data_IF_167145270702
#
_entry.id   IF_167145270702
#
_cell.length_a   1.000
_cell.length_b   1.000
_cell.length_c   1.000
_cell.angle_alpha   90.00
_cell.angle_beta   90.00
_cell.angle_gamma   90.00
#
_symmetry.space_group_name_H-M   'P 1'
#
loop_
_entity.id
_entity.type
_entity.pdbx_description
1 polymer ?
#
# COMPACT_ATOMS: atom_id res chain seq x y z
N UNK A 1 3.30 -47.35 24.57
CA UNK A 1 4.00 -47.19 23.72
C UNK A 1 3.31 -45.82 22.96
N UNK A 2 3.59 -44.97 23.16
CA UNK A 2 3.42 -43.47 23.08
C UNK A 2 3.58 -42.78 21.26
N UNK A 3 2.27 -42.56 20.73
CA UNK A 3 2.32 -41.98 19.40
C UNK A 3 3.05 -40.45 19.96
N UNK A 4 4.13 -40.60 19.45
CA UNK A 4 4.43 -39.35 19.67
C UNK A 4 3.85 -39.14 17.72
N UNK A 5 3.03 -37.84 18.49
CA UNK A 5 2.54 -36.90 17.06
C UNK A 5 3.66 -35.79 16.53
N UNK A 6 3.95 -36.08 15.83
CA UNK A 6 5.43 -35.44 14.88
C UNK A 6 4.39 -33.87 15.03
N UNK A 7 4.89 -32.76 15.86
CA UNK A 7 4.58 -31.48 15.78
C UNK A 7 5.49 -30.90 14.53
N UNK A 8 4.16 -30.38 13.37
CA UNK A 8 4.76 -30.09 11.87
C UNK A 8 5.73 -29.01 12.57
N UNK A 9 6.57 -29.08 11.48
CA UNK A 9 8.02 -28.02 11.02
C UNK A 9 7.25 -26.71 11.16
N UNK A 10 7.53 -25.88 12.01
CA UNK A 10 6.79 -24.48 11.68
C UNK A 10 6.89 -23.42 10.83
N UNK A 11 6.26 -22.90 10.34
CA UNK A 11 5.93 -22.25 8.84
C UNK A 11 6.47 -20.95 8.54
N UNK A 12 7.02 -20.78 7.81
CA UNK A 12 7.70 -19.37 7.74
C UNK A 12 6.50 -18.51 8.19
N UNK A 13 6.59 -17.83 9.00
CA UNK A 13 5.93 -16.07 9.61
C UNK A 13 5.82 -15.06 8.61
N UNK A 14 7.07 -14.71 7.82
CA UNK A 14 7.41 -13.52 7.28
C UNK A 14 6.88 -13.68 5.58
N UNK A 15 6.35 -12.68 5.13
CA UNK A 15 5.33 -12.49 4.04
C UNK A 15 5.93 -11.83 2.52
N UNK A 16 7.01 -11.69 1.97
CA UNK A 16 7.54 -10.68 0.97
C UNK A 16 6.79 -11.06 -0.01
N UNK A 17 5.53 -10.98 -0.10
CA UNK A 17 4.55 -10.58 -1.27
C UNK A 17 3.86 -9.51 -1.27
N UNK A 18 3.96 -8.45 -2.21
CA UNK A 18 3.31 -7.49 -2.88
C UNK A 18 1.70 -7.52 -1.99
N UNK A 19 1.53 -6.64 -1.05
CA UNK A 19 0.03 -6.23 -0.64
C UNK A 19 -0.29 -6.75 0.45
N UNK A 20 0.50 -8.32 1.08
CA UNK A 20 -0.08 -8.77 2.13
C UNK A 20 0.50 -8.15 3.28
N UNK A 21 -0.26 -7.91 4.59
CA UNK A 21 0.15 -7.39 5.37
C UNK A 21 0.84 -8.19 6.00
N UNK A 22 2.39 -7.98 6.82
CA UNK A 22 3.19 -8.67 7.72
C UNK A 22 2.33 -8.76 8.89
N UNK A 23 2.95 -9.94 9.55
CA UNK A 23 2.36 -10.47 10.98
C UNK A 23 2.57 -8.77 11.97
N UNK A 24 3.74 -8.41 11.69
CA UNK A 24 4.24 -7.27 12.76
C UNK A 24 4.58 -6.03 12.11
N UNK A 25 3.60 -5.28 11.84
CA UNK A 25 3.97 -4.05 11.37
C UNK A 25 4.50 -2.85 12.39
N UNK A 26 5.64 -2.79 11.50
CA UNK A 26 6.63 -1.98 12.21
C UNK A 26 6.40 -0.33 12.26
N UNK A 27 6.63 0.24 13.36
CA UNK A 27 6.69 1.84 13.56
C UNK A 27 5.02 2.29 13.19
N UNK A 28 3.91 1.75 13.26
CA UNK A 28 2.53 2.40 12.91
C UNK A 28 1.86 2.36 14.12
N UNK A 29 1.83 1.97 14.68
CA UNK A 29 1.26 1.58 16.06
C UNK A 29 0.35 3.05 16.64
N UNK A 30 1.17 3.67 16.27
CA UNK A 30 0.08 5.42 16.94
C UNK A 30 -0.57 5.89 15.95
N UNK A 31 -0.61 6.05 14.73
CA UNK A 31 -1.76 6.12 13.61
C UNK A 31 -2.96 5.21 13.71
N UNK A 32 -2.48 4.15 13.94
CA UNK A 32 -3.43 2.81 14.08
C UNK A 32 -4.36 2.87 15.23
N UNK A 33 -3.98 3.48 16.20
CA UNK A 33 -4.50 3.81 17.49
C UNK A 33 -5.53 5.06 17.30
N UNK A 34 -4.61 5.94 16.67
CA UNK A 34 -5.35 7.42 16.70
C UNK A 34 -6.75 7.16 15.44
N UNK A 35 -6.34 6.35 14.54
CA UNK A 35 -7.16 6.00 13.74
C UNK A 35 -8.66 5.60 13.85
N UNK A 36 -8.23 4.26 14.90
CA UNK A 36 -9.33 3.25 15.81
C UNK A 36 -10.02 4.55 16.76
N UNK A 37 -9.39 5.08 17.41
CA UNK A 37 -10.04 6.21 18.32
C UNK A 37 -10.85 6.87 17.71
N UNK A 38 -10.94 7.88 16.66
CA UNK A 38 -11.08 8.44 15.44
C UNK A 38 -12.24 7.72 15.04
N UNK A 39 -12.27 6.86 14.64
CA UNK A 39 -13.46 5.63 14.66
C UNK A 39 -14.91 5.58 15.97
N UNK A 40 -14.16 5.78 16.45
CA UNK A 40 -15.16 5.41 18.28
C UNK A 40 -15.96 6.31 18.71
N UNK A 41 -14.90 7.65 18.08
CA UNK A 41 -15.24 9.18 18.71
C UNK A 41 -17.07 9.94 17.48
N UNK A 42 -17.20 9.48 17.06
CA UNK A 42 -18.37 9.89 16.26
C UNK A 42 -17.39 10.90 15.00
N UNK A 43 -18.68 11.67 14.57
CA UNK A 43 -18.09 12.28 13.18
C UNK A 43 -16.96 13.70 13.78
N UNK A 44 -15.90 14.02 13.24
CA UNK A 44 -15.18 15.36 13.90
C UNK A 44 -13.67 15.14 13.60
N UNK A 45 -13.12 13.98 13.90
CA UNK A 45 -11.94 13.57 14.12
C UNK A 45 -11.37 13.69 12.75
N UNK A 46 -10.59 14.17 12.59
CA UNK A 46 -9.21 14.93 11.21
C UNK A 46 -8.78 13.10 11.03
N UNK A 47 -8.63 12.23 11.96
CA UNK A 47 -8.18 11.17 11.59
C UNK A 47 -8.82 10.02 10.72
N UNK A 48 -10.03 10.41 10.88
CA UNK A 48 -11.52 9.80 9.66
C UNK A 48 -11.00 10.08 8.20
N UNK A 49 -9.97 11.13 7.99
CA UNK A 49 -9.57 11.39 6.15
C UNK A 49 -8.13 11.30 6.33
N UNK A 50 -7.35 9.77 6.02
CA UNK A 50 -5.98 9.62 5.63
C UNK A 50 -5.89 10.04 4.59
N UNK A 51 -4.63 10.32 4.06
CA UNK A 51 -4.03 10.63 2.79
C UNK A 51 -2.18 9.62 2.75
N UNK A 52 -2.22 8.77 2.36
CA UNK A 52 -0.97 7.74 2.75
C UNK A 52 -0.19 8.37 1.11
N UNK A 53 1.21 8.71 1.37
CA UNK A 53 1.78 8.95 0.28
C UNK A 53 3.01 8.39 0.65
N UNK A 54 4.18 8.15 -0.26
CA UNK A 54 5.70 7.34 -0.15
C UNK A 54 5.83 6.27 -1.59
N UNK A 55 7.17 6.23 -1.78
CA UNK A 55 7.37 5.13 -2.21
C UNK A 55 6.98 4.14 -2.97
N UNK A 56 7.65 3.65 -3.66
CA UNK A 56 6.97 1.90 -3.93
C UNK A 56 7.67 1.20 -3.43
N UNK A 57 6.55 0.06 -2.61
CA UNK A 57 7.28 -1.58 -1.72
C UNK A 57 7.59 -0.58 -0.18
N UNK A 58 7.09 0.67 -0.21
CA UNK A 58 6.99 1.34 1.24
C UNK A 58 6.12 0.90 2.46
N UNK A 59 5.13 0.24 1.89
CA UNK A 59 3.87 -0.13 2.86
C UNK A 59 2.69 0.40 3.16
N UNK A 60 2.44 1.14 1.99
CA UNK A 60 0.92 2.07 1.36
C UNK A 60 -0.17 0.90 1.42
N UNK A 61 -0.13 0.11 0.37
CA UNK A 61 -1.13 -1.04 0.37
C UNK A 61 -1.39 -1.83 1.78
N UNK A 62 -0.64 -2.04 2.64
CA UNK A 62 -0.40 -2.70 3.65
C UNK A 62 -1.00 -1.91 4.75
N UNK A 63 -0.57 -0.52 5.01
CA UNK A 63 -1.32 0.67 5.67
C UNK A 63 -2.61 0.16 5.16
N UNK A 64 -2.89 0.31 4.22
CA UNK A 64 -4.36 0.20 4.22
C UNK A 64 -5.48 -0.46 4.36
N UNK A 65 -4.78 -1.40 3.96
CA UNK A 65 -5.61 -2.91 4.56
C UNK A 65 -5.45 -2.94 6.31
N UNK A 66 -4.37 -2.14 6.90
CA UNK A 66 -4.39 -2.65 8.41
C UNK A 66 -5.78 -1.54 8.99
N UNK A 67 -5.66 -0.24 8.38
CA UNK A 67 -6.78 0.37 8.56
C UNK A 67 -8.15 0.23 8.57
N UNK A 68 -8.17 -1.11 7.56
CA UNK A 68 -9.44 -1.69 7.20
C UNK A 68 -9.69 -2.76 8.40
N UNK A 69 -8.55 -3.58 8.89
CA UNK A 69 -9.12 -4.59 10.18
C UNK A 69 -9.07 -3.68 11.11
N UNK A 70 -8.61 -2.60 11.47
CA UNK A 70 -9.01 -1.88 12.73
C UNK A 70 -10.78 -1.59 12.07
N UNK A 71 -10.60 -0.90 11.36
CA UNK A 71 -12.26 -0.72 11.18
C UNK A 71 -13.34 -1.57 10.82
N UNK A 72 -13.08 -2.60 10.53
CA UNK A 72 -13.77 -4.08 10.56
C UNK A 72 -13.48 -5.02 12.14
N UNK A 73 -12.57 -5.08 12.75
CA UNK A 73 -12.75 -5.01 14.34
C UNK A 73 -13.77 -3.85 15.58
N UNK A 74 -14.13 -2.77 14.95
CA UNK A 74 -15.36 -2.00 15.40
C UNK A 74 -16.35 -2.40 14.43
N UNK A 75 -16.80 -3.01 13.38
CA UNK A 75 -17.58 -3.81 13.24
C UNK A 75 -18.33 -3.04 11.46
N UNK A 76 -17.18 -1.72 11.16
CA UNK A 76 -17.54 -0.38 10.19
C UNK A 76 -17.56 -1.92 8.82
N UNK A 77 -18.17 -0.72 7.87
CA UNK A 77 -18.18 -2.15 6.15
C UNK A 77 -17.04 -1.10 5.65
N UNK A 78 -16.59 -1.95 4.66
CA UNK A 78 -15.75 -1.53 3.79
C UNK A 78 -15.80 -1.54 2.37
N UNK A 79 -15.76 -0.36 1.64
CA UNK A 79 -15.83 -0.09 0.36
C UNK A 79 -14.44 -0.01 -0.27
N UNK A 80 -13.99 -1.22 -0.91
CA UNK A 80 -12.53 -0.57 -1.76
C UNK A 80 -13.08 -0.11 -2.62
N UNK A 81 -12.41 0.96 -3.22
CA UNK A 81 -12.66 1.74 -4.82
C UNK A 81 -11.64 1.50 -5.37
N UNK A 82 -11.74 0.05 -6.58
CA UNK A 82 -10.87 -0.28 -7.15
C UNK A 82 -10.32 1.04 -8.60
N UNK A 83 -8.84 1.18 -8.30
CA UNK A 83 -8.93 2.74 -9.55
C UNK A 83 -8.60 1.52 -10.85
N UNK A 84 -9.27 2.41 -11.86
CA UNK A 84 -9.09 2.00 -12.87
C UNK A 84 -10.61 3.28 -13.82
N UNK A 85 -10.35 2.68 -15.14
CA UNK A 85 -11.84 3.65 -15.64
C UNK A 85 -13.22 3.65 -15.78
N UNK A 86 -13.35 2.53 -14.40
CA UNK A 86 -14.73 1.98 -14.26
C UNK A 86 -15.01 2.22 -12.70
N UNK A 87 -13.94 3.17 -12.57
CA UNK A 87 -14.01 3.26 -10.59
C UNK A 87 -15.33 3.70 -10.15
N UNK A 88 -16.43 4.80 -10.71
CA UNK A 88 -17.38 5.32 -10.41
C UNK A 88 -18.17 4.10 -10.99
N UNK A 89 -18.71 3.61 -11.68
CA UNK A 89 -19.48 2.50 -12.19
C UNK A 89 -19.46 1.34 -11.61
N UNK A 90 -17.91 0.95 -10.93
CA UNK A 90 -18.18 -0.25 -10.15
C UNK A 90 -18.70 0.11 -9.01
N UNK A 91 -17.86 1.22 -8.24
CA UNK A 91 -18.98 1.43 -6.60
C UNK A 91 -20.32 1.58 -7.17
N UNK A 92 -20.91 2.49 -8.01
CA UNK A 92 -22.09 2.50 -8.44
C UNK A 92 -23.04 1.14 -8.57
N UNK A 93 -22.49 0.45 -9.47
CA UNK A 93 -22.96 -0.64 -10.06
C UNK A 93 -22.63 -2.26 -9.71
N UNK A 94 -21.74 -2.38 -8.37
CA UNK A 94 -21.26 -3.50 -7.88
C UNK A 94 -20.76 -3.55 -6.38
N UNK A 95 -20.07 -3.28 -6.36
CA UNK A 95 -18.90 -2.61 -4.66
C UNK A 95 -20.18 -2.02 -3.93
N UNK A 96 -21.05 -0.98 -3.83
CA UNK A 96 -22.00 -0.26 -2.50
C UNK A 96 -23.55 -1.27 -3.21
N UNK A 97 -24.00 -1.50 -4.25
CA UNK A 97 -25.33 -2.41 -4.21
C UNK A 97 -24.44 -4.17 -3.45
N UNK A 98 -23.59 -4.41 -3.45
CA UNK A 98 -23.41 -5.54 -2.92
C UNK A 98 -23.68 -5.42 -1.24
N UNK A 99 -22.77 -4.58 -0.72
CA UNK A 99 -22.41 -3.94 0.47
C UNK A 99 -23.83 -4.15 1.22
N UNK A 100 -24.53 -3.34 0.49
CA UNK A 100 -26.19 -2.74 1.06
C UNK A 100 -26.89 -4.24 0.63
N UNK A 101 -26.46 -4.96 -0.25
CA UNK A 101 -27.54 -6.21 0.01
C UNK A 101 -26.58 -7.30 1.54
N UNK A 102 -25.57 -7.23 1.83
CA UNK A 102 -25.46 -8.06 2.75
C UNK A 102 -25.42 -7.53 4.10
N UNK A 103 -25.67 -6.26 3.88
CA UNK A 103 -25.84 -5.37 5.28
C UNK A 103 -27.52 -5.59 5.38
N UNK A 104 -28.43 -5.51 4.61
CA UNK A 104 -29.65 -5.85 4.62
C UNK A 104 -29.98 -6.68 5.03
N UNK A 105 -29.57 -8.29 4.91
CA UNK A 105 -30.06 -9.51 5.27
C UNK A 105 -31.26 -10.03 4.15
N UNK A 106 -31.44 -9.51 3.40
CA UNK A 106 -32.47 -9.96 2.47
C UNK A 106 -31.82 -11.34 1.12
N UNK A 107 -31.98 -12.32 1.66
CA UNK A 107 -31.71 -13.71 0.44
C UNK A 107 -31.69 -13.35 -0.72
N UNK A 108 -31.16 -13.55 -1.68
CA UNK A 108 -31.12 -12.63 -2.64
C UNK A 108 -32.53 -13.51 -3.46
N UNK A 109 -33.36 -12.40 -4.06
CA UNK A 109 -34.71 -12.58 -4.21
C UNK A 109 -34.24 -13.04 -6.07
N UNK A 110 -34.08 -14.71 -5.91
CA UNK A 110 -34.14 -15.36 -7.28
C UNK A 110 -35.49 -15.42 -8.05
N UNK A 111 -34.96 -14.68 -8.83
CA UNK A 111 -36.24 -14.65 -9.94
C UNK A 111 -36.33 -16.23 -10.41
N UNK A 112 -37.17 -16.61 -9.59
CA UNK A 112 -37.72 -17.85 -10.30
C UNK A 112 -38.20 -17.68 -11.84
N UNK A 113 -36.89 -17.65 -12.86
CA UNK A 113 -37.19 -17.52 -14.35
C UNK A 113 -37.54 -19.33 -14.63
N UNK A 114 -38.82 -19.66 -14.17
CA UNK A 114 -39.44 -20.27 -14.85
C UNK A 114 -38.92 -22.26 -14.72
N UNK A 115 -39.91 -22.79 -13.78
CA UNK A 115 -40.07 -24.18 -14.13
C UNK A 115 -40.84 -24.29 -15.32
N UNK A 116 -40.24 -24.97 -16.24
CA UNK A 116 -41.30 -25.51 -17.57
C UNK A 116 -41.48 -26.88 -17.08
N UNK A 117 -43.20 -26.49 -16.50
CA UNK A 117 -43.97 -28.06 -17.33
C UNK A 117 -44.02 -27.65 -18.52
N UNK A 118 -43.69 -28.92 -19.21
CA UNK A 118 -44.06 -29.60 -20.07
C UNK A 118 -45.20 -29.56 -21.30
N UNK A 119 -45.54 -28.50 -21.99
CA UNK A 119 -46.82 -28.69 -22.63
C UNK A 119 -48.52 -27.43 -23.12
N UNK A 120 -47.49 -26.56 -22.29
CA UNK A 120 -48.40 -24.74 -22.79
C UNK A 120 -47.55 -24.11 -23.25
N UNK A 121 -48.17 -23.00 -23.97
CA UNK A 121 -47.01 -22.37 -24.97
C UNK A 121 -46.09 -21.18 -24.19
N UNK A 122 -44.88 -20.78 -24.62
CA UNK A 122 -43.72 -19.86 -23.34
C UNK A 122 -44.27 -18.64 -23.60
N UNK A 123 -44.58 -18.42 -22.20
CA UNK A 123 -44.35 -16.87 -21.82
C UNK A 123 -43.59 -16.42 -21.72
N UNK A 124 -42.97 -15.50 -22.66
CA UNK A 124 -41.76 -14.49 -22.48
C UNK A 124 -42.39 -13.28 -21.67
N UNK A 125 -41.92 -13.70 -20.24
CA UNK A 125 -41.84 -12.59 -19.36
C UNK A 125 -40.99 -11.92 -19.56
N UNK A 126 -41.22 -10.54 -20.57
CA UNK A 126 -39.87 -9.41 -20.81
C UNK A 126 -40.00 -8.48 -19.14
N UNK A 127 -38.90 -8.55 -18.75
CA UNK A 127 -39.08 -7.75 -17.22
C UNK A 127 -39.10 -5.69 -18.12
N UNK A 128 -40.29 -5.38 -17.08
CA UNK A 128 -40.21 -4.07 -17.42
C UNK A 128 -39.02 -3.22 -17.45
N UNK A 129 -38.56 -2.23 -18.75
CA UNK A 129 -37.99 -1.47 -18.38
C UNK A 129 -37.63 -0.51 -17.27
N UNK A 130 -36.91 -0.33 -16.34
CA UNK A 130 -36.85 0.43 -15.30
C UNK A 130 -37.23 1.70 -15.50
N UNK A 131 -37.43 2.61 -15.95
CA UNK A 131 -37.60 4.13 -16.24
C UNK A 131 -36.96 4.84 -15.03
N UNK A 132 -36.59 4.36 -13.51
CA UNK A 132 -35.99 5.33 -12.97
C UNK A 132 -34.56 5.91 -13.31
N UNK A 133 -34.29 6.57 -13.48
CA UNK A 133 -32.56 7.21 -13.30
C UNK A 133 -31.52 6.81 -12.19
N UNK A 134 -30.77 6.07 -13.65
CA UNK A 134 -29.61 5.72 -13.01
C UNK A 134 -29.45 6.01 -11.48
N UNK A 135 -28.71 5.36 -10.34
CA UNK A 135 -28.49 5.64 -9.36
C UNK A 135 -27.16 6.79 -9.14
N UNK A 136 -27.05 7.58 -8.69
CA UNK A 136 -25.57 7.95 -8.75
C UNK A 136 -24.66 7.55 -7.59
N UNK A 137 -23.43 8.10 -7.50
CA UNK A 137 -22.59 7.47 -6.54
C UNK A 137 -23.24 7.73 -5.11
N UNK A 138 -23.15 9.33 -4.92
CA UNK A 138 -23.88 10.04 -3.54
C UNK A 138 -24.86 9.38 -3.27
N UNK A 139 -25.76 8.91 -4.12
CA UNK A 139 -27.25 8.42 -3.62
C UNK A 139 -26.98 7.16 -2.99
N UNK A 140 -25.90 6.32 -3.99
CA UNK A 140 -25.68 4.89 -3.48
C UNK A 140 -24.98 4.69 -2.21
N UNK A 141 -24.23 5.84 -2.07
CA UNK A 141 -23.41 5.69 -0.39
C UNK A 141 -24.37 6.55 0.36
N UNK A 142 -25.13 7.10 0.06
CA UNK A 142 -26.48 7.59 1.11
C UNK A 142 -27.51 6.29 1.72
N UNK A 143 -27.79 5.91 0.78
CA UNK A 143 -28.81 4.47 0.91
C UNK A 143 -27.98 3.67 1.92
N UNK A 144 -26.42 3.01 1.49
CA UNK A 144 -25.69 2.41 2.26
C UNK A 144 -25.61 2.65 3.71
N UNK A 145 -25.22 4.62 3.71
CA UNK A 145 -24.59 4.81 4.92
C UNK A 145 -26.14 5.18 6.14
N UNK A 146 -27.41 5.47 5.67
CA UNK A 146 -28.43 5.12 6.10
C UNK A 146 -29.28 3.48 7.02
N UNK A 147 -28.80 3.03 6.22
CA UNK A 147 -28.34 1.51 6.38
C UNK A 147 -27.46 1.25 7.75
N UNK A 148 -26.43 1.64 7.51
CA UNK A 148 -25.13 1.58 8.46
C UNK A 148 -25.47 2.17 10.16
N UNK A 149 -26.26 3.76 9.58
CA UNK A 149 -26.51 4.43 10.68
C UNK A 149 -27.55 3.72 11.64
N UNK A 150 -28.41 3.15 11.05
CA UNK A 150 -29.68 2.08 11.74
C UNK A 150 -29.12 1.12 12.77
N UNK A 151 -27.42 0.75 12.58
CA UNK A 151 -27.04 -0.49 13.14
C UNK A 151 -25.94 0.25 13.83
N UNK A 152 -25.91 1.44 14.00
CA UNK A 152 -24.58 1.88 14.66
C UNK A 152 -23.74 1.75 14.18
N UNK A 153 -23.32 1.60 13.12
CA UNK A 153 -22.18 1.22 12.52
C UNK A 153 -21.20 2.43 11.22
N UNK A 154 -20.72 2.54 10.61
CA UNK A 154 -19.76 3.32 9.62
C UNK A 154 -19.38 2.71 8.78
N UNK A 155 -18.93 3.75 7.12
CA UNK A 155 -18.53 3.36 6.06
C UNK A 155 -16.80 3.86 6.31
N UNK A 156 -15.97 2.73 5.84
CA UNK A 156 -14.58 3.14 5.50
C UNK A 156 -14.75 2.71 3.75
N UNK A 157 -14.44 3.98 3.25
CA UNK A 157 -13.99 4.19 1.80
C UNK A 157 -12.44 3.95 1.43
N UNK A 158 -12.30 2.98 1.16
CA UNK A 158 -10.61 3.06 0.88
C UNK A 158 -10.29 3.23 -0.73
N UNK A 159 -9.22 3.50 -0.93
CA UNK A 159 -8.80 4.09 -2.71
C UNK A 159 -7.04 3.84 -2.70
N UNK A 160 -6.35 2.74 -3.02
CA UNK A 160 -5.07 2.67 -3.35
C UNK A 160 -4.62 2.87 -5.08
N UNK A 161 -3.47 3.70 -5.44
CA UNK A 161 -2.95 3.57 -6.30
C UNK A 161 -3.63 4.91 -6.83
N UNK A 162 -3.32 6.48 -5.92
CA UNK A 162 -4.21 7.25 -6.43
C UNK A 162 -4.14 7.86 -7.74
N UNK A 163 -3.08 8.07 -8.34
CA UNK A 163 -1.96 8.49 -9.35
C UNK A 163 -2.46 7.61 -10.56
N UNK A 164 -3.36 6.48 -10.46
CA UNK A 164 -3.66 5.82 -11.49
C UNK A 164 -5.16 5.98 -11.89
N UNK A 165 -6.03 7.30 -11.02
CA UNK A 165 -7.44 7.15 -11.24
C UNK A 165 -7.89 8.52 -11.82
N UNK A 166 -8.83 8.07 -12.86
CA UNK A 166 -9.46 9.42 -13.85
C UNK A 166 -9.68 10.32 -12.87
N UNK A 167 -8.88 11.33 -13.03
CA UNK A 167 -9.22 12.86 -12.66
C UNK A 167 -10.43 13.13 -11.80
N UNK A 168 -11.38 13.13 -12.73
CA UNK A 168 -12.85 13.71 -12.49
C UNK A 168 -13.54 12.32 -12.06
N UNK A 169 -13.54 10.84 -11.68
CA UNK A 169 -13.75 10.10 -10.45
C UNK A 169 -13.14 10.28 -9.56
N UNK A 170 -12.01 10.74 -9.24
CA UNK A 170 -11.36 11.21 -7.73
C UNK A 170 -12.51 12.28 -7.38
N UNK A 171 -12.67 13.18 -8.20
CA UNK A 171 -13.02 14.34 -7.94
C UNK A 171 -14.77 13.94 -7.51
N UNK A 172 -15.32 13.29 -8.25
CA UNK A 172 -16.78 12.87 -7.66
C UNK A 172 -16.82 11.76 -7.03
N UNK A 173 -15.54 11.21 -6.07
CA UNK A 173 -15.65 10.34 -5.45
C UNK A 173 -15.33 11.24 -3.68
N UNK A 174 -14.88 12.40 -3.83
CA UNK A 174 -14.46 13.08 -3.06
C UNK A 174 -15.42 14.22 -2.74
N UNK A 175 -16.18 14.48 -3.34
CA UNK A 175 -16.94 15.28 -3.55
C UNK A 175 -18.28 14.48 -2.75
N UNK A 176 -18.70 13.36 -3.09
CA UNK A 176 -19.26 12.19 -2.43
C UNK A 176 -19.13 12.12 -0.65
N UNK A 177 -17.96 11.51 -0.57
CA UNK A 177 -17.80 11.80 0.53
C UNK A 177 -17.75 12.83 1.32
N UNK A 178 -17.54 14.14 1.45
CA UNK A 178 -17.59 15.27 1.65
C UNK A 178 -19.38 15.42 2.00
N UNK A 179 -20.00 15.41 1.17
CA UNK A 179 -21.41 15.45 1.10
C UNK A 179 -22.06 14.25 2.29
N UNK A 180 -21.68 13.19 2.54
CA UNK A 180 -21.79 12.37 3.88
C UNK A 180 -21.56 12.75 5.02
N UNK A 181 -20.30 13.31 5.47
CA UNK A 181 -19.78 14.17 5.90
C UNK A 181 -20.51 15.38 6.36
N UNK A 182 -21.00 16.20 5.46
CA UNK A 182 -21.56 17.16 5.96
C UNK A 182 -23.29 16.33 6.31
N UNK A 183 -23.85 15.66 5.43
CA UNK A 183 -25.37 14.42 6.11
C UNK A 183 -24.88 13.89 7.58
N UNK A 184 -23.54 14.38 8.56
CA UNK A 184 -23.20 13.61 9.57
C UNK A 184 -23.30 12.43 9.25
N UNK A 185 -23.32 11.72 8.46
CA UNK A 185 -22.73 10.22 8.47
C UNK A 185 -21.57 9.82 8.99
N UNK A 186 -21.40 8.32 9.98
CA UNK A 186 -20.21 7.83 10.37
C UNK A 186 -19.38 7.53 8.89
N UNK A 187 -18.61 8.10 8.39
CA UNK A 187 -17.83 7.86 7.44
C UNK A 187 -16.25 8.42 8.02
N UNK A 188 -15.25 7.43 6.90
CA UNK A 188 -14.33 7.82 6.96
C UNK A 188 -13.51 7.46 5.27
N UNK A 189 -12.43 7.64 5.06
CA UNK A 189 -12.02 7.76 4.28
C UNK A 189 -10.11 7.81 4.04
N UNK A 190 -9.76 6.77 3.29
CA UNK A 190 -8.50 6.69 3.52
C UNK A 190 -8.03 6.12 1.69
N UNK A 191 -7.02 6.93 1.28
CA UNK A 191 -6.36 6.79 0.48
C UNK A 191 -4.82 6.70 0.32
N UNK A 192 -4.44 6.02 -0.60
CA UNK A 192 -2.81 5.74 -0.91
C UNK A 192 -2.51 5.82 -2.45
N UNK A 193 -1.60 6.68 -2.82
CA UNK A 193 -0.70 6.78 -3.81
C UNK A 193 0.75 7.29 -3.56
N UNK A 194 1.07 7.55 -4.89
CA UNK A 194 2.26 8.14 -4.73
C UNK A 194 2.43 9.77 -4.65
N UNK A 195 3.52 10.54 -4.20
CA UNK A 195 3.97 11.64 -3.89
C UNK A 195 2.69 12.34 -4.88
N UNK A 196 3.71 12.40 -6.31
CA UNK A 196 3.03 13.44 -7.14
C UNK A 196 1.59 13.25 -7.09
N UNK A 197 0.91 11.75 -7.53
CA UNK A 197 -0.77 11.68 -6.84
C UNK A 197 -0.98 12.12 -6.17
N UNK A 198 -0.76 11.81 -4.99
CA UNK A 198 -1.67 13.08 -3.51
C UNK A 198 -1.16 14.37 -4.11
N UNK A 199 -0.12 14.97 -4.18
CA UNK A 199 0.01 16.43 -4.44
C UNK A 199 -1.21 16.55 -5.78
N UNK A 200 -0.97 15.83 -6.68
CA UNK A 200 -2.09 16.11 -8.14
C UNK A 200 -3.54 16.15 -7.49
N UNK A 201 -3.89 15.39 -6.58
CA UNK A 201 -5.12 15.30 -6.03
C UNK A 201 -5.45 16.31 -5.38
N UNK A 202 -4.53 16.88 -4.47
CA UNK A 202 -4.84 18.22 -3.82
C UNK A 202 -5.04 19.64 -4.29
N UNK A 203 -3.81 19.89 -5.22
CA UNK A 203 -4.33 20.55 -6.11
C UNK A 203 -4.90 21.26 -6.86
N UNK A 204 -6.12 19.91 -7.18
CA UNK A 204 -7.04 20.23 -8.04
C UNK A 204 -8.08 21.20 -7.39
N UNK A 205 -9.59 21.09 -8.16
CA UNK A 205 -10.42 22.14 -7.53
C UNK A 205 -11.81 21.03 -7.40
N UNK A 206 -12.94 21.02 -5.95
CA UNK A 206 -13.42 20.14 -5.55
C UNK A 206 -12.95 19.20 -4.86
N UNK A 207 -11.65 19.01 -4.52
CA UNK A 207 -10.74 18.78 -3.53
C UNK A 207 -9.99 18.91 -2.21
N UNK A 208 -10.52 20.05 -2.50
CA UNK A 208 -10.61 21.17 -1.30
C UNK A 208 -10.11 20.69 0.21
N UNK A 209 -11.47 20.23 0.40
CA UNK A 209 -11.33 19.61 2.16
C UNK A 209 -10.82 18.24 2.09
N UNK A 210 -10.21 17.46 1.21
CA UNK A 210 -8.85 16.99 1.20
C UNK A 210 -7.47 17.10 1.65
N UNK A 211 -7.86 18.74 1.57
CA UNK A 211 -6.49 19.27 2.35
C UNK A 211 -6.22 19.27 3.94
N UNK A 212 -7.25 18.98 4.81
CA UNK A 212 -7.31 18.94 5.75
C UNK A 212 -7.21 17.41 6.45
N UNK A 213 -7.39 16.56 5.40
CA UNK A 213 -7.23 15.07 6.06
C UNK A 213 -5.79 14.88 6.50
N UNK A 214 -5.84 13.88 7.32
CA UNK A 214 -4.55 13.82 7.65
C UNK A 214 -3.72 13.30 6.81
N UNK A 215 -1.81 13.77 6.46
CA UNK A 215 -0.95 13.35 5.60
C UNK A 215 0.16 12.45 6.26
N UNK A 216 -0.18 11.22 6.05
CA UNK A 216 1.02 10.35 6.15
C UNK A 216 2.01 10.28 5.28
N UNK A 217 3.56 10.66 4.80
CA UNK A 217 3.81 10.40 4.04
C UNK A 217 5.29 9.18 4.72
N UNK A 218 5.03 7.65 4.07
CA UNK A 218 5.46 6.83 4.45
C UNK A 218 7.34 6.88 3.91
N UNK A 219 8.12 7.07 4.69
CA UNK A 219 9.02 6.51 4.59
C UNK A 219 9.60 5.25 4.43
N UNK A 220 11.48 5.09 5.08
CA UNK A 220 12.16 3.77 5.69
C UNK A 220 11.56 3.89 7.02
N UNK A 221 11.57 2.24 7.28
CA UNK A 221 10.87 2.08 8.47
C UNK A 221 12.66 2.16 9.46
N UNK A 222 12.66 3.21 10.64
CA UNK A 222 13.40 3.43 11.59
C UNK A 222 14.25 1.69 11.60
N UNK A 223 15.75 1.71 12.04
CA UNK A 223 16.44 0.71 12.30
C UNK A 223 15.89 0.00 13.59
N UNK A 224 15.40 0.70 14.65
CA UNK A 224 15.10 -0.03 15.99
C UNK A 224 13.81 -1.03 15.42
N UNK A 225 12.86 -0.15 15.07
CA UNK A 225 11.82 -0.49 14.35
C UNK A 225 11.55 -1.34 13.72
N UNK A 226 12.65 -1.92 12.50
CA UNK A 226 12.91 -2.88 11.87
C UNK A 226 13.25 -4.11 12.79
N UNK A 227 13.90 -3.99 13.34
CA UNK A 227 15.29 -4.78 14.50
C UNK A 227 13.74 -5.42 15.36
N UNK A 228 12.57 -4.09 15.90
CA UNK A 228 11.98 -5.24 16.59
C UNK A 228 10.82 -5.86 16.15
N UNK A 229 10.56 -5.61 14.63
CA UNK A 229 9.36 -6.60 13.96
C UNK A 229 10.19 -7.89 13.71
N UNK A 230 11.20 -7.75 12.93
CA UNK A 230 12.24 -8.85 12.48
C UNK A 230 12.02 -9.77 13.86
N UNK A 231 12.53 -9.39 15.41
CA UNK A 231 12.75 -9.99 16.41
C UNK A 231 11.10 -10.95 16.74
N UNK A 232 9.92 -9.84 17.08
CA UNK A 232 8.94 -10.16 17.13
C UNK A 232 8.18 -11.36 16.09
N UNK A 233 8.08 -11.10 14.81
CA UNK A 233 7.73 -11.74 13.68
C UNK A 233 8.52 -13.31 13.43
N UNK A 234 9.63 -13.46 14.29
CA UNK A 234 10.50 -14.60 13.69
C UNK A 234 10.52 -15.59 15.40
N UNK A 235 9.89 -14.60 16.20
CA UNK A 235 10.00 -15.42 17.68
C UNK A 235 7.75 -16.01 17.57
N UNK A 236 7.34 -14.85 17.33
CA UNK A 236 5.61 -15.34 17.02
C UNK A 236 5.69 -17.01 16.08
N UNK A 237 6.33 -16.81 15.05
CA UNK A 237 7.03 -18.18 14.39
C UNK A 237 7.27 -19.40 14.97
N UNK A 238 8.03 -19.31 16.06
CA UNK A 238 8.48 -20.31 17.13
C UNK A 238 9.98 -20.50 16.96
N UNK A 239 11.02 -19.31 16.42
CA UNK A 239 12.43 -19.72 15.99
C UNK A 239 12.81 -18.92 15.61
N UNK A 240 13.18 -17.71 17.42
CA UNK A 240 13.46 -16.29 17.27
C UNK A 240 14.87 -16.28 16.45
N UNK A 241 14.88 -15.11 16.70
CA UNK A 241 16.49 -14.75 16.48
C UNK A 241 16.71 -14.33 16.94
N UNK A 242 18.17 -13.97 17.07
CA UNK A 242 19.25 -13.43 18.06
C UNK A 242 19.80 -12.10 17.52
N UNK A 243 19.88 -11.54 19.16
CA UNK A 243 20.01 -9.87 19.01
C UNK A 243 21.00 -9.52 17.64
N UNK A 244 22.37 -10.14 17.68
CA UNK A 244 22.82 -9.94 16.05
C UNK A 244 22.59 -10.11 15.17
N UNK A 245 21.75 -11.29 14.62
CA UNK A 245 21.31 -11.76 13.76
C UNK A 245 20.20 -10.14 13.21
N UNK A 246 19.19 -9.81 14.14
CA UNK A 246 18.17 -9.03 14.02
C UNK A 246 18.60 -7.85 13.40
N UNK A 247 19.83 -7.61 14.18
CA UNK A 247 20.66 -6.09 13.76
C UNK A 247 21.04 -6.26 11.93
N UNK A 248 21.58 -7.28 12.08
CA UNK A 248 22.32 -8.02 10.69
C UNK A 248 21.50 -7.36 9.97
N UNK A 249 20.40 -8.22 10.21
CA UNK A 249 18.99 -8.02 9.08
C UNK A 249 18.58 -6.63 8.82
N UNK A 250 18.03 -6.12 9.96
CA UNK A 250 17.65 -4.86 9.69
C UNK A 250 18.90 -4.13 8.86
N UNK A 251 20.04 -4.28 9.00
CA UNK A 251 21.17 -3.40 8.12
C UNK A 251 20.98 -3.22 6.85
N UNK A 252 21.30 -5.01 6.25
CA UNK A 252 20.80 -5.58 4.89
C UNK A 252 19.18 -4.88 4.51
N UNK A 253 18.56 -4.77 5.52
CA UNK A 253 16.89 -4.35 5.06
C UNK A 253 16.81 -2.90 4.31
N UNK A 254 18.10 -2.09 5.06
CA UNK A 254 17.83 -0.58 5.03
C UNK A 254 16.18 0.45 5.24
N UNK A 255 16.08 -0.27 5.99
CA UNK A 255 14.20 -0.20 6.39
C UNK A 255 13.06 -0.05 5.53
N UNK A 256 13.72 -1.04 4.52
CA UNK A 256 12.73 -0.87 3.46
C UNK A 256 11.77 -2.04 3.69
N UNK A 257 10.05 -1.91 3.52
CA UNK A 257 9.44 -2.70 4.52
C UNK A 257 9.82 -3.95 3.20
N UNK A 258 9.64 -4.63 1.94
CA UNK A 258 9.96 -5.70 1.15
C UNK A 258 11.36 -6.23 2.11
N UNK A 259 12.25 -5.71 2.30
CA UNK A 259 13.27 -6.18 2.13
C UNK A 259 13.32 -6.36 3.79
N UNK A 260 12.66 -5.87 4.62
CA UNK A 260 12.68 -6.49 6.36
C UNK A 260 12.01 -7.70 5.90
N UNK A 261 10.76 -7.89 5.55
CA UNK A 261 10.12 -9.18 5.25
C UNK A 261 10.98 -10.37 4.19
N UNK A 262 11.47 -10.17 2.83
CA UNK A 262 12.32 -10.71 2.33
C UNK A 262 13.46 -11.23 3.21
N UNK A 263 14.02 -10.40 3.73
CA UNK A 263 15.98 -10.79 4.43
C UNK A 263 15.11 -12.04 5.86
N UNK A 264 14.14 -11.12 6.75
CA UNK A 264 13.35 -12.28 7.44
C UNK A 264 13.29 -13.58 6.76
N UNK A 265 12.23 -14.05 5.69
CA UNK A 265 11.95 -14.99 4.96
C UNK A 265 13.47 -15.87 4.41
N UNK A 266 14.28 -15.30 4.14
CA UNK A 266 15.34 -16.15 3.74
C UNK A 266 16.31 -16.89 4.77
N UNK A 267 16.61 -15.95 6.01
CA UNK A 267 16.92 -16.02 7.34
C UNK A 267 16.24 -17.17 7.86
N UNK A 268 15.00 -17.16 8.13
CA UNK A 268 14.33 -18.50 8.43
C UNK A 268 14.08 -19.69 7.56
N UNK A 269 14.48 -19.71 6.05
CA UNK A 269 14.46 -20.72 5.17
C UNK A 269 16.06 -21.34 5.85
N UNK A 270 16.29 -20.31 5.89
CA UNK A 270 18.17 -21.14 5.70
C UNK A 270 18.51 -21.81 7.15
N UNK A 271 17.82 -21.10 8.18
CA UNK A 271 18.32 -21.37 9.49
C UNK A 271 17.18 -23.03 9.61
N UNK A 272 15.95 -22.51 8.93
CA UNK A 272 14.97 -24.24 9.18
C UNK A 272 16.23 -25.04 8.66
N UNK A 273 16.84 -24.89 7.64
CA UNK A 273 17.51 -26.01 6.63
C UNK A 273 18.45 -26.93 7.75
N UNK A 274 18.83 -26.48 8.74
CA UNK A 274 19.88 -27.35 9.80
C UNK A 274 19.04 -27.33 10.99
N UNK A 275 17.54 -27.34 10.94
CA UNK A 275 16.41 -27.57 12.32
C UNK A 275 16.88 -26.71 13.50
N UNK A 276 17.95 -25.65 13.53
CA UNK A 276 18.29 -24.81 14.59
C UNK A 276 17.50 -24.51 15.04
N UNK A 277 17.55 -23.91 16.83
CA UNK A 277 16.15 -23.26 17.78
C UNK A 277 16.25 -21.91 17.08
N UNK A 278 16.96 -20.99 16.27
CA UNK A 278 16.96 -19.67 16.53
C UNK A 278 17.11 -19.78 15.28
N UNK A 279 17.34 -17.91 14.38
CA UNK A 279 17.88 -17.68 13.36
C UNK A 279 19.43 -16.93 13.58
N UNK A 280 20.24 -17.16 13.47
CA UNK A 280 21.73 -16.56 13.87
C UNK A 280 22.08 -15.46 12.68
N UNK A 281 23.51 -15.28 13.41
CA UNK A 281 24.07 -14.04 12.59
C UNK A 281 24.43 -14.65 11.18
N UNK A 282 25.26 -16.08 11.25
CA UNK A 282 25.16 -16.85 10.48
C UNK A 282 24.49 -17.17 9.16
N UNK A 283 23.25 -17.44 9.54
CA UNK A 283 21.81 -17.84 8.77
C UNK A 283 21.77 -16.41 7.82
N UNK A 284 21.60 -15.11 8.49
CA UNK A 284 21.54 -13.86 7.58
C UNK A 284 22.74 -13.36 6.52
N UNK A 285 23.94 -13.69 7.34
CA UNK A 285 25.10 -13.35 6.50
C UNK A 285 24.92 -14.49 5.21
N UNK A 286 24.44 -15.54 5.37
CA UNK A 286 24.53 -16.53 4.21
C UNK A 286 23.32 -16.11 2.95
N UNK A 287 22.49 -15.51 3.73
CA UNK A 287 21.19 -14.86 2.37
C UNK A 287 21.96 -13.91 1.81
N UNK A 288 22.53 -12.61 2.39
CA UNK A 288 22.81 -11.55 2.07
C UNK A 288 22.79 -11.41 0.84
N UNK A 289 23.33 -11.86 -0.33
CA UNK A 289 23.53 -11.72 -1.87
C UNK A 289 22.34 -12.08 -2.13
N UNK A 290 22.03 -13.21 -1.90
CA UNK A 290 20.53 -13.60 -2.46
C UNK A 290 19.64 -12.67 -2.15
N UNK A 291 19.43 -11.78 -1.10
CA UNK A 291 18.57 -11.07 -1.03
C UNK A 291 18.83 -9.57 -1.71
N UNK A 292 19.67 -9.29 -2.07
CA UNK A 292 19.90 -8.16 -2.82
C UNK A 292 19.81 -8.63 -4.53
N UNK A 293 20.45 -9.37 -5.14
CA UNK A 293 19.68 -10.49 -6.26
C UNK A 293 18.58 -10.28 -6.59
N UNK A 294 17.12 -10.76 -5.47
CA UNK A 294 16.01 -11.13 -5.55
C UNK A 294 15.22 -9.43 -5.63
N UNK A 295 15.98 -8.00 -4.73
CA UNK A 295 15.87 -7.43 -5.12
C UNK A 295 16.18 -6.51 -6.42
N UNK A 296 16.83 -6.61 -6.87
CA UNK A 296 17.57 -6.91 -8.20
C UNK A 296 16.70 -6.88 -9.21
N UNK A 297 16.08 -8.41 -8.95
CA UNK A 297 15.27 -8.90 -10.51
C UNK A 297 13.81 -8.66 -10.33
N UNK A 298 13.49 -8.42 -9.00
CA UNK A 298 12.02 -8.21 -8.67
C UNK A 298 11.53 -6.46 -8.70
N UNK A 299 12.50 -5.60 -8.07
CA UNK A 299 12.03 -4.09 -7.66
C UNK A 299 12.95 -3.43 -8.98
N UNK A 300 14.57 -3.69 -9.05
CA UNK A 300 15.19 -2.22 -9.67
C UNK A 300 14.93 -2.65 -11.24
N UNK A 301 15.10 -4.02 -11.94
CA UNK A 301 15.04 -4.43 -13.29
C UNK A 301 13.42 -3.92 -13.81
N UNK A 302 12.52 -3.99 -12.83
CA UNK A 302 10.94 -3.70 -13.11
C UNK A 302 11.42 -2.27 -13.27
N UNK A 303 11.35 -1.19 -12.05
CA UNK A 303 11.48 0.32 -12.02
C UNK A 303 12.16 0.31 -12.74
N UNK A 304 13.72 0.22 -13.31
CA UNK A 304 14.48 0.80 -14.82
C UNK A 304 14.13 0.90 -15.80
N UNK A 305 12.78 -0.42 -16.40
CA UNK A 305 12.71 -0.16 -17.61
C UNK A 305 12.28 0.58 -17.96
N UNK A 306 12.28 1.35 -19.12
CA UNK A 306 11.32 2.29 -20.06
C UNK A 306 11.84 3.49 -19.37
N UNK A 307 12.92 3.64 -18.62
CA UNK A 307 13.81 4.94 -18.30
C UNK A 307 14.41 5.15 -19.35
N UNK A 308 14.24 6.35 -20.19
CA UNK A 308 14.94 6.74 -21.33
C UNK A 308 16.54 7.18 -20.95
N UNK A 309 17.20 7.29 -21.86
CA UNK A 309 18.86 6.92 -21.95
C UNK A 309 19.22 8.07 -20.96
N UNK A 310 18.90 9.61 -21.57
CA UNK A 310 19.22 10.75 -21.09
C UNK A 310 18.68 10.90 -19.56
N UNK A 311 17.88 10.25 -18.76
CA UNK A 311 17.54 9.93 -17.44
C UNK A 311 18.18 8.94 -16.90
N UNK A 312 18.97 7.66 -17.89
CA UNK A 312 19.84 6.72 -16.75
C UNK A 312 21.12 7.54 -16.82
N UNK A 313 21.90 8.17 -17.54
CA UNK A 313 22.84 8.60 -17.22
C UNK A 313 23.09 9.33 -16.39
N UNK A 314 22.06 10.03 -15.76
CA UNK A 314 21.72 11.18 -14.17
C UNK A 314 21.71 9.56 -13.38
N UNK A 315 21.53 8.32 -13.21
CA UNK A 315 21.15 7.16 -12.18
C UNK A 315 22.96 6.63 -12.45
N UNK A 316 23.16 6.53 -13.37
CA UNK A 316 24.82 6.28 -13.48
C UNK A 316 25.58 7.06 -12.98
N UNK A 317 25.47 8.64 -12.92
CA UNK A 317 26.38 9.25 -12.15
C UNK A 317 26.24 9.21 -10.55
N UNK A 318 24.87 9.29 -10.68
CA UNK A 318 25.09 9.22 -9.00
C UNK A 318 25.83 7.63 -8.61
N UNK A 319 25.41 7.04 -9.03
CA UNK A 319 25.78 5.78 -8.70
C UNK A 319 27.46 5.83 -8.37
N UNK A 320 28.51 6.42 -9.53
CA UNK A 320 29.65 6.18 -9.18
C UNK A 320 30.08 7.43 -7.97
N UNK A 321 29.33 8.24 -7.88
CA UNK A 321 29.75 9.50 -6.91
C UNK A 321 29.19 9.00 -5.83
N UNK A 322 28.45 8.37 -5.78
CA UNK A 322 27.74 7.98 -4.28
C UNK A 322 29.17 6.87 -3.80
N UNK A 323 29.47 5.61 -4.77
CA UNK A 323 30.56 4.81 -4.69
C UNK A 323 31.68 5.19 -4.32
N UNK A 324 32.22 6.43 -4.40
CA UNK A 324 33.57 7.55 -4.02
C UNK A 324 33.72 7.73 -3.26
N UNK A 325 32.18 8.46 -3.14
CA UNK A 325 32.17 9.38 -1.63
C UNK A 325 32.01 8.53 -0.58
N UNK A 326 31.22 7.41 -0.61
CA UNK A 326 30.27 5.91 0.35
C UNK A 326 29.46 7.27 1.16
N UNK A 327 28.87 8.39 0.57
CA UNK A 327 27.87 8.75 0.76
C UNK A 327 26.20 8.37 0.34
N UNK A 328 25.42 8.62 1.43
CA UNK A 328 24.12 8.25 0.84
C UNK A 328 23.30 9.17 0.01
N UNK A 329 23.93 10.15 -0.17
CA UNK A 329 23.44 10.90 -1.32
C UNK A 329 24.45 12.35 -1.70
N UNK A 330 24.07 12.87 -3.15
CA UNK A 330 24.96 13.58 -3.83
C UNK A 330 24.84 15.09 -4.19
N UNK A 331 25.01 15.71 -4.43
CA UNK A 331 24.68 17.02 -4.56
C UNK A 331 24.60 16.98 -6.21
N UNK A 332 23.63 17.90 -6.26
CA UNK A 332 23.29 17.83 -7.45
C UNK A 332 23.95 18.76 -8.78
N UNK A 333 25.13 19.88 -8.03
CA UNK A 333 25.94 20.49 -8.69
C UNK A 333 26.92 19.11 -9.25
N UNK A 334 27.45 18.58 -8.43
CA UNK A 334 28.66 17.34 -8.56
C UNK A 334 27.96 16.12 -9.68
N UNK A 335 26.87 15.86 -9.92
CA UNK A 335 26.04 15.11 -11.44
C UNK A 335 25.95 16.12 -12.45
N UNK A 336 25.45 17.15 -12.48
CA UNK A 336 25.57 18.19 -13.05
C UNK A 336 26.96 18.36 -13.62
N UNK A 337 28.17 18.55 -13.18
CA UNK A 337 29.41 18.65 -13.15
C UNK A 337 30.18 17.35 -14.13
N UNK A 338 30.25 16.44 -13.48
CA UNK A 338 30.26 14.89 -14.00
C UNK A 338 29.38 14.47 -15.46
N UNK A 339 28.02 14.83 -16.11
CA UNK A 339 27.92 15.31 -16.78
C UNK A 339 27.66 16.24 -18.04
N UNK A 340 28.76 17.06 -17.33
CA UNK A 340 28.83 18.21 -18.56
C UNK A 340 27.87 18.94 -18.63
N UNK A 341 26.61 19.18 -17.74
CA UNK A 341 25.33 19.74 -17.65
C UNK A 341 25.51 21.02 -16.63
N UNK A 342 24.05 21.79 -17.04
CA UNK A 342 24.09 23.53 -16.44
C UNK A 342 22.90 22.67 -15.28
N UNK A 343 23.19 23.60 -14.27
CA UNK A 343 21.98 22.43 -13.25
C UNK A 343 20.79 22.71 -14.05
N UNK A 344 20.27 23.84 -14.49
CA UNK A 344 18.97 24.32 -15.28
C UNK A 344 18.82 22.98 -16.52
N UNK A 345 19.56 21.89 -17.13
CA UNK A 345 19.68 21.06 -18.02
C UNK A 345 19.15 19.54 -17.07
N UNK A 346 20.35 19.67 -15.91
CA UNK A 346 19.75 18.73 -15.15
C UNK A 346 17.93 18.58 -14.66
N UNK A 347 17.68 19.67 -14.11
CA UNK A 347 16.53 20.18 -13.80
C UNK A 347 15.13 19.33 -14.39
N UNK A 348 15.33 18.96 -15.47
CA UNK A 348 13.44 18.26 -16.18
C UNK A 348 14.43 16.87 -15.93
N UNK A 349 15.33 16.42 -16.04
CA UNK A 349 15.71 14.79 -16.10
C UNK A 349 15.37 14.52 -14.06
N UNK A 350 16.06 15.28 -13.33
CA UNK A 350 15.92 15.20 -12.09
C UNK A 350 14.10 15.09 -11.50
N UNK A 351 13.13 16.09 -11.98
CA UNK A 351 12.31 16.44 -11.97
C UNK A 351 11.36 14.96 -11.88
N UNK A 352 12.06 14.30 -13.48
CA UNK A 352 10.94 12.87 -13.83
C UNK A 352 11.46 11.84 -13.02
N UNK A 353 12.50 11.56 -12.49
CA UNK A 353 13.34 10.64 -11.80
C UNK A 353 12.95 10.43 -10.39
N UNK A 354 12.75 11.70 -10.17
CA UNK A 354 12.00 12.02 -8.99
C UNK A 354 10.21 11.29 -8.86
N UNK A 355 9.83 11.73 -9.85
CA UNK A 355 8.24 11.64 -10.11
C UNK A 355 8.39 9.85 -10.75
N UNK A 356 9.23 9.27 -11.35
CA UNK A 356 9.34 7.37 -11.20
C UNK A 356 10.01 6.81 -9.89
N UNK A 357 10.13 7.72 -8.89
CA UNK A 357 10.64 7.24 -7.89
C UNK A 357 12.00 6.17 -8.00
N UNK A 358 12.76 7.01 -8.69
CA UNK A 358 14.02 5.95 -8.47
C UNK A 358 14.96 6.83 -7.64
N UNK A 359 14.54 8.39 -7.81
CA UNK A 359 15.55 9.55 -6.58
C UNK A 359 14.72 10.33 -5.74
N UNK A 360 15.19 10.58 -4.56
CA UNK A 360 14.40 11.54 -3.88
C UNK A 360 15.43 12.49 -3.33
N UNK A 361 14.65 13.66 -2.72
CA UNK A 361 16.13 14.79 -3.08
C UNK A 361 15.49 14.86 -1.33
N UNK A 362 16.35 14.32 -0.20
CA UNK A 362 16.61 13.93 0.99
C UNK A 362 16.70 15.75 1.77
N UNK A 363 17.60 16.39 0.85
CA UNK A 363 17.69 18.26 1.77
C UNK A 363 18.03 18.79 0.32
N UNK A 364 17.98 20.17 0.95
CA UNK A 364 18.19 21.14 -0.93
C UNK A 364 19.33 20.69 -1.46
N UNK A 365 19.25 20.54 -2.92
CA UNK A 365 20.43 20.26 -3.93
C UNK A 365 21.56 19.32 -3.45
N UNK A 366 20.35 18.31 -3.27
CA UNK A 366 21.02 16.84 -2.96
C UNK A 366 20.07 16.00 -4.14
N UNK A 367 20.48 14.61 -4.45
CA UNK A 367 19.64 13.59 -4.38
C UNK A 367 20.09 12.67 -3.78
N UNK A 368 19.25 11.55 -3.37
CA UNK A 368 19.61 9.74 -2.97
C UNK A 368 19.13 9.25 -4.01
N UNK A 369 19.18 7.83 -3.97
CA UNK A 369 18.64 7.20 -4.46
C UNK A 369 17.05 6.66 -3.61
N UNK A 370 15.94 6.24 -4.20
CA UNK A 370 14.52 6.06 -3.45
C UNK A 370 14.21 4.67 -2.93
N UNK A 371 15.34 3.55 -4.05
CA UNK A 371 15.21 2.42 -3.60
C UNK A 371 16.71 1.94 -3.15
N UNK A 372 16.60 1.08 -2.18
CA UNK A 372 18.21 0.48 -1.21
C UNK A 372 18.46 -0.86 -2.68
N UNK A 373 19.84 -0.52 -2.43
CA UNK A 373 20.95 -1.12 -3.42
C UNK A 373 20.70 -0.40 -5.11
N UNK A 374 20.34 0.28 -5.19
CA UNK A 374 20.16 0.60 -7.00
C UNK A 374 21.26 0.96 -7.59
N UNK A 375 22.44 1.90 -6.71
CA UNK A 375 23.06 2.40 -6.79
C UNK A 375 24.19 1.31 -7.39
N UNK A 376 24.08 0.28 -6.46
CA UNK A 376 25.02 -1.40 -6.47
C UNK A 376 24.03 -2.09 -7.40
N UNK A 377 23.34 -2.00 -7.76
CA UNK A 377 22.27 -2.67 -9.33
C UNK A 377 22.70 -1.99 -10.27
N UNK A 378 23.31 -0.68 -10.55
CA UNK A 378 23.27 0.05 -11.40
C UNK A 378 25.28 -0.29 -12.00
N UNK A 379 26.18 -0.19 -11.12
CA UNK A 379 27.11 -0.58 -11.26
C UNK A 379 27.88 -1.78 -11.20
N UNK A 380 27.16 -3.22 -11.19
CA UNK A 380 27.23 -4.31 -11.45
C UNK A 380 27.08 -4.74 -12.89
N UNK A 381 26.21 -3.59 -13.99
CA UNK A 381 26.02 -3.95 -15.28
C UNK A 381 24.83 -4.86 -15.21
N UNK A 382 24.19 -4.41 -14.13
CA UNK A 382 22.66 -4.87 -14.07
C UNK A 382 21.76 -5.78 -15.45
#
# INVERSE_FOLDING_TARGET
MVERAGAGRPRNPFRPTFGVSPQVLAGRDRLLADFELALAEGPGSPYRAILVSGARGIGKTVLLNELEDVARAQGWVIARAHVGESLIADLVGTTVPGLIADVADEPPRRAVTGASITGIGSINVSAPADDRPAPTLIARLRELSAHLRARGTGLLITVDEVQSADPAAMQELATAYQDLVRDDFDVAFAAAGLPHGIDELLSRDGTTFLRRAERLDLGPVDRDAAIDALRRTSADGGRPMDADAAESAADISRGYPYLIQLVGSLAWARASLDDGPAITSADVSDIRDRAIDRMGAQVHRPSLRGVPDGERIVLDAMARLMAESGEDAVATGDIAAELGLTPQGLSPRRARLIERELVRAPKYGHLAFALPYLGEHLLSGG
#
